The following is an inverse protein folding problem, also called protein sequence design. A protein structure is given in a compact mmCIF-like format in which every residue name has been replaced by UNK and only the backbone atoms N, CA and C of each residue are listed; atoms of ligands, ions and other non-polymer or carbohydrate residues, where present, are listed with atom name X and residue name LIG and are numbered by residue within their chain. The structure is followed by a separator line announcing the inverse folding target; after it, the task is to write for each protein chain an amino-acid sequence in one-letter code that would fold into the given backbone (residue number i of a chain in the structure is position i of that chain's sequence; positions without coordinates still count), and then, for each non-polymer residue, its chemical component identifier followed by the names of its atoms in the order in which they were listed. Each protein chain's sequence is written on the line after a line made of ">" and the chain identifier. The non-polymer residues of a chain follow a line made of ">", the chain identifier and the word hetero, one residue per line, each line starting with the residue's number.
data_IF_328567213404
#
_entry.id   IF_328567213404
#
_cell.length_a   1.000
_cell.length_b   1.000
_cell.length_c   1.000
_cell.angle_alpha   90.00
_cell.angle_beta   90.00
_cell.angle_gamma   90.00
#
_symmetry.space_group_name_H-M   'P 1'
#
loop_
_entity.id
_entity.type
_entity.pdbx_description
1 polymer ?
#
# COMPACT_ATOMS: atom_id res chain seq x y z
N UNK A 1 4.77 -3.83 34.98
CA UNK A 1 3.84 -2.62 34.39
C UNK A 1 4.18 -2.26 33.91
N UNK A 2 6.15 -1.73 32.90
CA UNK A 2 6.37 -1.41 32.30
C UNK A 2 6.59 -2.14 30.39
N UNK A 3 6.47 -3.60 30.73
CA UNK A 3 5.96 -4.16 29.86
C UNK A 3 4.86 -4.43 29.29
N UNK A 4 3.81 -4.73 30.04
CA UNK A 4 2.57 -4.80 29.83
C UNK A 4 1.78 -3.37 29.29
N UNK A 5 2.82 -1.92 29.34
CA UNK A 5 1.83 -0.84 29.15
C UNK A 5 2.87 -0.40 27.32
N UNK A 6 3.98 -1.15 27.09
CA UNK A 6 4.16 -1.45 25.84
C UNK A 6 3.34 -2.51 25.06
N UNK A 7 3.15 -3.54 25.38
CA UNK A 7 2.59 -4.31 24.94
C UNK A 7 1.26 -3.75 24.60
N UNK A 8 0.36 -3.68 25.20
CA UNK A 8 -0.62 -3.14 24.67
C UNK A 8 -0.72 -1.57 24.04
N UNK A 9 0.16 -0.47 24.00
CA UNK A 9 0.66 0.64 23.02
C UNK A 9 1.07 -0.14 21.74
N UNK A 10 1.72 -0.91 21.68
CA UNK A 10 2.10 -2.01 20.39
C UNK A 10 1.07 -2.74 19.92
N UNK A 11 0.15 -2.85 20.31
CA UNK A 11 -1.02 -3.91 19.90
C UNK A 11 -2.09 -2.55 19.57
N UNK A 12 -2.09 -1.93 20.14
CA UNK A 12 -3.05 -0.50 19.78
C UNK A 12 -2.68 -0.02 18.05
N UNK A 13 -1.13 0.32 18.15
CA UNK A 13 -0.77 0.67 17.33
C UNK A 13 -1.02 -0.18 15.95
N UNK A 14 -1.15 -1.35 15.52
CA UNK A 14 -0.46 -2.45 14.90
C UNK A 14 -2.02 -2.79 14.46
N UNK A 15 -3.23 -2.14 15.17
CA UNK A 15 -4.60 -2.85 14.92
C UNK A 15 -5.26 -1.44 14.61
N UNK A 16 -4.75 -0.31 15.08
CA UNK A 16 -4.93 1.22 14.16
C UNK A 16 -4.81 1.36 12.72
N UNK A 17 -3.23 0.79 12.61
CA UNK A 17 -2.52 0.43 10.75
C UNK A 17 -3.19 -0.52 10.42
N UNK A 18 -3.91 -1.53 10.97
CA UNK A 18 -4.11 -2.44 10.09
C UNK A 18 -6.12 -2.19 9.67
N UNK A 19 -6.66 -1.24 10.32
CA UNK A 19 -7.64 -0.58 9.86
C UNK A 19 -7.31 0.30 8.77
N UNK A 20 -6.20 1.71 9.00
CA UNK A 20 -5.88 2.45 7.96
C UNK A 20 -5.64 1.74 7.00
N UNK A 21 -4.75 0.54 6.80
CA UNK A 21 -4.34 0.04 5.74
C UNK A 21 -5.64 -0.73 4.87
N UNK A 22 -6.35 -1.31 5.47
CA UNK A 22 -7.62 -1.84 4.33
C UNK A 22 -8.54 -0.71 4.20
N UNK A 23 -8.38 0.73 4.62
CA UNK A 23 -9.61 1.59 4.37
C UNK A 23 -8.76 2.06 2.70
N UNK A 24 -6.95 2.26 3.17
CA UNK A 24 -6.11 2.51 1.58
C UNK A 24 -6.62 1.08 0.68
N UNK A 25 -6.58 0.33 1.25
CA UNK A 25 -6.88 -0.53 0.20
C UNK A 25 -8.08 -0.43 -0.71
N UNK A 26 -9.41 -0.16 0.10
CA UNK A 26 -10.95 0.31 -0.62
C UNK A 26 -10.62 1.06 -1.39
N UNK A 27 -9.85 1.90 -1.14
CA UNK A 27 -9.61 3.04 -2.28
C UNK A 27 -8.93 2.67 -3.51
N UNK A 28 -7.70 2.58 -3.23
CA UNK A 28 -7.00 1.67 -3.93
C UNK A 28 -7.56 0.89 -5.25
N UNK A 29 -8.20 -0.52 -4.56
CA UNK A 29 -8.90 -1.40 -5.42
C UNK A 29 -9.99 -0.86 -6.29
N UNK A 30 -11.31 0.29 -5.43
CA UNK A 30 -11.94 0.68 -6.21
C UNK A 30 -11.57 2.18 -6.96
N UNK A 31 -10.38 2.83 -6.71
CA UNK A 31 -9.50 3.67 -7.82
C UNK A 31 -8.70 3.11 -9.13
N UNK A 32 -8.15 2.19 -8.74
CA UNK A 32 -7.98 0.81 -9.86
C UNK A 32 -9.17 0.59 -10.82
N UNK A 33 -9.51 -0.52 -10.25
CA UNK A 33 -11.15 -0.76 -11.30
C UNK A 33 -11.27 0.15 -12.15
N UNK A 34 -11.63 1.33 -11.52
CA UNK A 34 -11.82 2.80 -12.17
C UNK A 34 -11.26 3.18 -13.59
N UNK A 35 -10.05 3.38 -12.81
CA UNK A 35 -8.86 3.45 -13.67
C UNK A 35 -8.65 2.73 -14.82
N UNK A 36 -8.76 1.53 -14.79
CA UNK A 36 -8.74 0.45 -15.65
C UNK A 36 -9.87 0.45 -16.78
N UNK A 37 -11.05 0.48 -16.27
CA UNK A 37 -12.26 0.74 -17.29
C UNK A 37 -12.19 1.73 -18.29
N UNK A 38 -11.91 2.94 -17.26
CA UNK A 38 -11.88 4.19 -17.90
C UNK A 38 -11.02 4.43 -19.30
N UNK A 39 -9.78 3.51 -18.41
CA UNK A 39 -8.43 3.76 -19.53
C UNK A 39 -8.78 2.71 -21.26
N UNK A 40 -9.76 1.19 -20.30
CA UNK A 40 -10.09 0.77 -21.67
C UNK A 40 -10.95 1.45 -22.57
N UNK A 41 -11.35 2.29 -22.15
CA UNK A 41 -12.93 2.69 -22.36
C UNK A 41 -12.65 4.38 -23.49
N UNK A 42 -11.24 4.56 -23.27
CA UNK A 42 -10.21 5.58 -24.06
C UNK A 42 -9.34 5.02 -24.86
N UNK A 43 -9.17 3.35 -24.74
CA UNK A 43 -8.59 2.40 -25.82
C UNK A 43 -9.12 2.25 -26.56
N UNK A 44 -10.40 1.72 -26.17
CA UNK A 44 -11.25 1.47 -27.53
C UNK A 44 -11.93 2.41 -28.27
N UNK A 45 -12.26 3.59 -27.90
CA UNK A 45 -12.73 4.53 -28.16
C UNK A 45 -12.03 5.68 -28.20
N UNK A 46 -10.56 5.63 -29.18
CA UNK A 46 -9.75 6.66 -29.08
C UNK A 46 -10.05 8.08 -29.70
N UNK A 47 -10.34 9.14 -28.74
CA UNK A 47 -10.85 10.34 -29.79
C UNK A 47 -11.89 10.42 -30.84
N UNK A 48 -13.01 10.32 -30.98
CA UNK A 48 -14.06 10.51 -31.62
C UNK A 48 -14.86 11.96 -31.82
N UNK A 49 -13.89 12.86 -31.82
CA UNK A 49 -14.03 14.18 -32.26
C UNK A 49 -14.19 14.19 -33.33
N UNK A 50 -14.95 15.07 -34.40
CA UNK A 50 -15.00 15.61 -35.26
C UNK A 50 -13.51 16.33 -36.25
N UNK A 51 -12.66 15.86 -35.89
CA UNK A 51 -11.41 16.67 -36.18
C UNK A 51 -10.83 15.50 -37.18
N UNK A 52 -11.23 15.65 -38.42
CA UNK A 52 -10.40 14.51 -39.54
C UNK A 52 -8.91 15.49 -39.71
N UNK A 53 -8.12 14.71 -40.00
CA UNK A 53 -6.46 14.51 -40.61
C UNK A 53 -5.55 14.47 -39.37
N UNK A 54 -4.39 15.03 -39.64
CA UNK A 54 -3.12 14.86 -38.56
C UNK A 54 -3.54 15.12 -37.11
N UNK A 55 -4.27 16.44 -36.71
CA UNK A 55 -4.53 16.70 -35.34
C UNK A 55 -5.61 15.49 -34.62
N UNK A 56 -6.42 14.87 -35.54
CA UNK A 56 -7.04 14.41 -35.03
C UNK A 56 -6.61 12.64 -34.97
N UNK A 57 -5.28 12.57 -35.78
CA UNK A 57 -4.46 11.13 -35.28
C UNK A 57 -4.03 11.50 -34.42
N UNK A 58 -3.05 12.44 -33.86
CA UNK A 58 -2.33 12.56 -32.95
C UNK A 58 -3.46 12.77 -32.15
N UNK A 59 -4.64 13.73 -31.98
CA UNK A 59 -5.49 13.39 -30.48
C UNK A 59 -5.91 12.08 -30.07
N UNK A 60 -6.42 10.94 -30.97
CA UNK A 60 -6.21 9.71 -31.14
C UNK A 60 -5.24 9.10 -30.27
N UNK A 61 -3.94 8.99 -31.01
CA UNK A 61 -2.76 8.30 -30.91
C UNK A 61 -2.89 8.85 -28.84
N UNK A 62 -2.80 10.52 -28.79
CA UNK A 62 -2.92 10.55 -27.15
C UNK A 62 -3.67 9.90 -26.38
N UNK A 63 -5.11 9.97 -26.64
CA UNK A 63 -5.85 9.33 -25.86
C UNK A 63 -5.39 8.01 -25.82
N UNK A 64 -5.58 7.26 -26.60
CA UNK A 64 -5.21 5.84 -26.38
C UNK A 64 -3.99 5.25 -25.51
N UNK A 65 -2.77 6.77 -25.42
CA UNK A 65 -1.63 6.26 -24.53
C UNK A 65 -2.43 6.64 -23.74
N UNK A 66 -2.91 7.47 -22.86
CA UNK A 66 -3.58 7.82 -21.95
C UNK A 66 -4.11 6.62 -21.60
N UNK A 67 -5.22 6.54 -22.12
CA UNK A 67 -6.05 4.96 -22.20
C UNK A 67 -5.35 3.73 -21.00
N UNK A 68 -3.89 3.35 -22.28
CA UNK A 68 -3.22 2.57 -21.76
C UNK A 68 -2.21 2.59 -20.33
N UNK A 69 -1.60 3.62 -20.23
CA UNK A 69 -1.70 4.44 -19.16
C UNK A 69 -2.16 3.99 -17.81
N UNK A 70 -3.52 4.71 -17.87
CA UNK A 70 -4.74 4.21 -17.14
C UNK A 70 -4.61 2.93 -16.53
N UNK A 71 -5.21 2.03 -17.31
CA UNK A 71 -5.02 0.54 -17.77
C UNK A 71 -4.09 0.22 -16.56
N UNK A 72 -2.46 0.04 -17.19
CA UNK A 72 -1.48 -0.33 -16.33
C UNK A 72 -1.61 0.23 -15.12
N UNK A 73 -1.53 1.43 -14.77
CA UNK A 73 -1.97 2.48 -13.18
C UNK A 73 -3.01 1.17 -12.34
N UNK A 74 -4.04 0.91 -13.12
CA UNK A 74 -5.20 0.28 -12.56
C UNK A 74 -4.92 -0.63 -12.03
N UNK A 75 -4.35 -2.11 -12.95
CA UNK A 75 -3.60 -3.09 -12.58
C UNK A 75 -2.81 -3.27 -10.99
N UNK A 76 -1.72 -1.72 -11.14
CA UNK A 76 -0.39 -1.66 -10.26
C UNK A 76 -1.18 -1.38 -9.27
N UNK A 77 -2.56 -0.60 -9.17
CA UNK A 77 -3.01 0.05 -8.18
C UNK A 77 -4.05 -1.83 -7.71
N UNK A 78 -4.51 -2.22 -8.00
CA UNK A 78 -4.95 -3.27 -7.78
C UNK A 78 -4.11 -4.62 -6.60
N UNK A 79 -3.18 -4.57 -7.83
CA UNK A 79 -2.11 -5.80 -7.37
C UNK A 79 -1.57 -5.31 -5.88
N UNK A 80 -1.36 -3.24 -5.59
CA UNK A 80 -0.81 -3.29 -4.67
C UNK A 80 -2.17 -3.28 -3.26
N UNK A 81 -3.07 -2.80 -3.81
CA UNK A 81 -4.16 -3.19 -2.56
C UNK A 81 -4.09 -4.52 -2.34
N UNK A 82 -3.87 -5.58 -3.10
CA UNK A 82 -4.44 -6.90 -2.41
C UNK A 82 -3.04 -7.44 -1.57
N UNK A 83 -1.57 -6.46 -1.73
CA UNK A 83 -1.16 -7.15 -1.02
C UNK A 83 -0.75 -6.27 0.39
N UNK A 84 -1.64 -4.83 0.38
CA UNK A 84 -2.10 -4.27 1.54
C UNK A 84 -3.00 -5.16 2.11
N UNK A 85 -4.17 -5.58 1.62
CA UNK A 85 -4.79 -6.38 2.03
C UNK A 85 -4.38 -7.67 3.58
N UNK A 86 -3.29 -8.26 3.14
CA UNK A 86 -2.60 -9.30 3.21
C UNK A 86 -1.74 -8.94 4.39
N UNK A 87 -1.11 -7.68 4.72
CA UNK A 87 -0.71 -7.06 5.45
C UNK A 87 -1.30 -6.53 6.49
N UNK A 88 -2.90 -5.90 6.10
CA UNK A 88 -3.86 -5.60 7.51
C UNK A 88 -4.41 -6.76 8.09
N UNK A 89 -4.54 -7.71 7.45
CA UNK A 89 -5.04 -8.89 8.02
C UNK A 89 -4.07 -9.56 8.77
N UNK A 90 -2.69 -10.03 8.54
CA UNK A 90 -1.46 -10.39 9.47
C UNK A 90 -1.86 -9.30 10.33
N UNK A 91 -1.52 -7.77 10.34
CA UNK A 91 -1.39 -7.07 11.55
C UNK A 91 -2.50 -7.19 12.27
N UNK A 92 -3.66 -7.64 11.78
CA UNK A 92 -5.35 -8.07 12.69
C UNK A 92 -5.16 -8.99 14.01
N UNK A 93 -4.17 -10.36 13.23
CA UNK A 93 -4.73 -11.58 13.99
C UNK A 93 -3.18 -11.30 15.05
N UNK A 94 -2.42 -11.22 14.87
CA UNK A 94 -1.28 -10.71 15.12
C UNK A 94 -1.36 -9.62 16.54
N UNK A 95 -1.79 -8.85 16.26
CA UNK A 95 -2.41 -7.80 17.14
C UNK A 95 -3.02 -7.97 18.59
N UNK A 96 -4.22 -8.97 17.67
CA UNK A 96 -5.19 -9.50 19.18
C UNK A 96 -3.95 -10.85 19.81
N UNK A 97 -3.17 -11.33 19.49
CA UNK A 97 -2.46 -12.34 19.70
C UNK A 97 -1.79 -11.79 20.63
N UNK A 98 -1.23 -10.65 20.52
CA UNK A 98 -0.14 -9.67 21.64
C UNK A 98 -0.74 -9.28 22.62
N UNK A 99 -2.56 -8.44 22.55
CA UNK A 99 -3.20 -8.21 22.79
C UNK A 99 -3.75 -9.27 24.29
N UNK A 100 -3.98 -9.99 23.71
CA UNK A 100 -4.80 -11.29 24.91
C UNK A 100 -3.94 -12.03 25.19
N UNK A 101 -2.76 -11.75 25.31
CA UNK A 101 -1.26 -12.04 26.05
C UNK A 101 -1.18 -14.27 25.63
N UNK A 102 -1.61 -14.39 24.26
CA UNK A 102 -1.55 -16.17 23.91
C UNK A 102 -0.08 -16.20 23.94
N UNK A 103 -0.04 -18.10 24.56
CA UNK A 103 1.38 -18.43 24.47
C UNK A 103 2.45 -18.58 23.41
N UNK A 104 1.86 -17.72 22.08
CA UNK A 104 2.53 -17.76 21.17
C UNK A 104 2.98 -16.18 20.89
N UNK A 105 2.99 -15.49 21.80
CA UNK A 105 3.62 -13.84 21.06
C UNK A 105 4.57 -14.05 20.76
N UNK A 106 5.52 -14.62 21.02
CA UNK A 106 6.96 -14.56 20.58
C UNK A 106 6.82 -14.97 19.25
N UNK A 107 6.58 -15.69 18.50
CA UNK A 107 6.21 -16.32 17.18
C UNK A 107 5.18 -14.93 16.21
N UNK A 108 4.28 -15.07 17.06
CA UNK A 108 3.32 -13.51 16.42
C UNK A 108 4.30 -11.98 16.01
N UNK A 109 5.34 -11.69 17.40
CA UNK A 109 6.20 -10.87 17.30
C UNK A 109 7.11 -10.84 15.96
N UNK A 110 8.10 -12.20 15.98
CA UNK A 110 8.62 -12.53 14.78
C UNK A 110 7.67 -12.37 13.12
N UNK A 111 6.59 -12.92 13.16
CA UNK A 111 5.65 -12.69 12.30
C UNK A 111 5.94 -10.94 11.85
N UNK A 112 4.98 -10.45 12.94
CA UNK A 112 4.67 -8.91 12.70
C UNK A 112 6.38 -7.59 12.15
N UNK A 113 7.45 -8.77 12.37
CA UNK A 113 8.11 -7.89 11.75
C UNK A 113 8.78 -8.51 10.48
N UNK A 114 8.70 -9.76 10.10
CA UNK A 114 8.70 -9.99 8.54
C UNK A 114 7.63 -9.02 8.00
N UNK A 115 6.51 -9.52 7.92
CA UNK A 115 5.93 -8.56 7.40
C UNK A 115 6.03 -7.03 7.21
N UNK A 116 6.23 -6.67 8.19
CA UNK A 116 6.76 -4.79 8.34
C UNK A 116 8.00 -4.90 7.25
N UNK A 117 8.66 -6.03 7.11
CA UNK A 117 10.33 -5.74 6.45
C UNK A 117 9.60 -5.36 5.41
N UNK A 118 8.72 -6.90 4.45
CA UNK A 118 7.67 -6.74 3.33
C UNK A 118 7.22 -5.67 2.78
N UNK A 119 6.72 -4.76 3.61
CA UNK A 119 6.16 -3.62 3.65
C UNK A 119 7.42 -2.19 3.34
N UNK A 120 8.18 -2.37 4.37
CA UNK A 120 9.14 -1.41 3.54
C UNK A 120 9.70 -1.70 2.03
N UNK A 121 10.00 -3.53 1.92
CA UNK A 121 10.53 -3.36 0.78
C UNK A 121 9.26 -3.10 -0.60
N UNK A 122 7.76 -3.26 -0.37
CA UNK A 122 6.80 -2.72 -0.83
C UNK A 122 6.73 -0.92 -1.27
N UNK A 123 7.20 -0.25 -0.55
CA UNK A 123 7.51 0.94 -0.11
C UNK A 123 8.37 1.22 -0.97
N UNK A 124 9.66 0.70 -1.26
CA UNK A 124 10.58 0.94 -1.67
C UNK A 124 10.55 1.30 -3.71
N UNK A 125 9.67 -0.11 -3.82
CA UNK A 125 9.39 -0.37 -5.07
C UNK A 125 8.36 1.19 -5.68
N UNK A 126 7.46 1.37 -4.79
CA UNK A 126 6.15 2.34 -4.80
C UNK A 126 7.43 3.62 -5.34
N UNK A 127 8.21 3.59 -4.50
CA UNK A 127 9.30 5.40 -4.31
C UNK A 127 9.68 5.17 -5.28
N UNK A 128 10.65 3.93 -6.46
CA UNK A 128 11.33 4.08 -7.36
C UNK A 128 10.00 4.81 -8.54
N UNK A 129 8.79 3.53 -8.86
CA UNK A 129 7.44 4.19 -9.58
C UNK A 129 7.55 5.58 -9.48
N UNK A 130 7.09 6.02 -7.88
CA UNK A 130 7.02 7.59 -7.80
C UNK A 130 7.84 8.88 -8.72
N UNK A 131 9.17 8.41 -8.25
CA UNK A 131 10.31 8.91 -8.77
C UNK A 131 10.03 9.24 -10.39
N UNK A 132 10.12 7.74 -11.23
CA UNK A 132 9.93 7.38 -12.60
C UNK A 132 8.94 8.52 -12.97
N UNK A 133 7.79 8.58 -12.62
CA UNK A 133 6.54 9.33 -12.62
C UNK A 133 6.18 11.26 -12.31
N UNK A 134 7.64 11.30 -11.50
CA UNK A 134 7.34 12.75 -10.70
C UNK A 134 6.45 13.99 -11.44
N UNK A 135 6.98 13.84 -12.75
CA UNK A 135 6.41 14.93 -13.48
C UNK A 135 4.96 14.98 -13.36
N UNK A 136 4.22 13.50 -13.80
CA UNK A 136 2.86 13.76 -13.01
C UNK A 136 2.23 13.64 -11.42
N UNK A 137 1.20 14.76 -11.12
CA UNK A 137 0.23 14.34 -9.98
C UNK A 137 0.23 13.20 -9.88
N UNK A 138 0.27 12.24 -10.04
CA UNK A 138 0.21 11.19 -9.90
C UNK A 138 1.80 10.14 -9.17
N UNK A 139 2.76 10.24 -9.56
CA UNK A 139 3.83 10.40 -9.27
C UNK A 139 4.16 11.04 -8.00
N UNK A 140 3.73 12.04 -7.54
CA UNK A 140 3.64 12.73 -6.37
C UNK A 140 2.77 12.14 -5.25
N UNK A 141 1.88 11.18 -5.57
CA UNK A 141 0.70 11.27 -4.85
C UNK A 141 1.55 9.73 -4.35
N UNK A 142 2.28 8.75 -5.02
CA UNK A 142 2.51 7.73 -4.91
C UNK A 142 4.22 7.26 -4.03
N UNK A 143 4.58 8.63 -4.35
CA UNK A 143 6.06 9.41 -3.59
C UNK A 143 5.33 9.55 -1.61
N UNK A 144 4.72 10.13 -1.61
CA UNK A 144 3.96 10.55 -0.42
C UNK A 144 3.40 9.59 0.20
N UNK A 145 2.85 8.82 -0.46
CA UNK A 145 2.30 7.29 0.13
C UNK A 145 3.03 6.80 0.43
N UNK A 146 4.79 6.39 -0.07
CA UNK A 146 5.67 5.29 0.15
C UNK A 146 6.24 5.97 1.33
N UNK A 147 6.43 7.40 1.69
CA UNK A 147 7.08 7.87 2.50
C UNK A 147 6.44 7.77 3.89
N UNK A 148 5.37 7.63 3.74
CA UNK A 148 4.53 6.97 4.96
C UNK A 148 4.52 5.91 5.44
N UNK A 149 4.49 4.89 3.92
CA UNK A 149 4.22 3.59 4.44
C UNK A 149 5.72 2.96 4.93
N UNK A 150 6.74 3.51 4.70
CA UNK A 150 8.09 3.10 4.64
C UNK A 150 8.14 4.05 6.03
N UNK A 151 8.05 4.85 6.58
CA UNK A 151 8.54 5.54 7.57
C UNK A 151 7.92 4.77 9.09
N UNK A 152 6.47 4.26 8.94
CA UNK A 152 5.21 3.74 9.83
C UNK A 152 5.94 2.32 10.21
N UNK A 153 6.35 1.78 8.65
CA UNK A 153 6.61 0.29 8.60
C UNK A 153 8.30 0.16 9.87
N UNK A 154 9.10 0.69 9.77
CA UNK A 154 10.18 1.23 10.55
C UNK A 154 10.30 1.03 11.85
N UNK A 155 8.89 2.54 12.31
CA UNK A 155 8.72 2.53 13.43
C UNK A 155 7.88 1.26 13.97
N UNK A 156 7.04 1.07 13.65
CA UNK A 156 6.23 -0.41 14.11
C UNK A 156 7.49 -1.73 14.37
N UNK A 157 8.91 -1.69 13.55
CA UNK A 157 9.44 -2.42 13.47
C UNK A 157 10.56 -2.63 14.90
N UNK A 158 10.63 -0.66 15.26
CA UNK A 158 11.88 -0.73 16.23
C UNK A 158 10.70 -0.99 17.22
N UNK A 159 9.72 -0.48 17.36
CA UNK A 159 8.64 -1.07 18.47
C UNK A 159 8.54 -2.36 19.12
N UNK A 160 8.19 -3.14 18.18
CA UNK A 160 8.14 -4.82 18.10
C UNK A 160 10.00 -4.98 18.44
N UNK A 161 10.56 -4.55 17.99
CA UNK A 161 12.04 -5.41 18.50
C UNK A 161 12.62 -5.05 19.75
N UNK A 162 12.46 -3.64 20.55
CA UNK A 162 11.86 -2.97 21.45
C UNK A 162 11.09 -4.06 22.58
N UNK A 163 10.09 -4.91 22.34
CA UNK A 163 8.61 -5.58 22.94
C UNK A 163 9.53 -7.08 22.99
N UNK A 164 10.10 -7.51 21.57
CA UNK A 164 10.65 -8.98 21.96
C UNK A 164 12.27 -8.68 22.61
N UNK A 165 13.18 -7.82 22.59
CA UNK A 165 13.89 -8.14 23.95
C UNK A 165 13.65 -7.95 25.14
N UNK A 166 12.21 -7.20 25.84
CA UNK A 166 11.92 -7.39 26.68
C UNK A 166 11.35 -8.85 27.13
N UNK A 167 10.58 -9.14 26.00
CA UNK A 167 10.19 -11.17 26.50
C UNK A 167 11.10 -12.00 26.24
N UNK A 168 12.34 -11.58 26.11
CA UNK A 168 13.22 -12.63 25.78
C UNK A 168 14.36 -12.58 27.49
N UNK A 169 14.54 -11.30 28.03
CA UNK A 169 14.55 -11.41 29.04
C UNK A 169 13.81 -11.93 30.73
N UNK A 170 12.78 -11.83 30.60
CA UNK A 170 11.51 -12.22 31.91
C UNK A 170 11.72 -13.61 30.75
#
# INVERSE_FOLDING_TARGET
>A
MKVEKLRKTCGYILYIKSIIALVVTIILIFGGITMAIMGKHMVDNPGQGDKTGFEGAVGSCSTAFFGALGIVFGIVSIVVGCLLTLDAIFSMIHSRRILRNDSDIAKSIKVCIATEIVSVIVGIFITVAGIANIKEAVGIILLVIAIILIAQSIATIVLLSKLKKLNSVN
#
